data_IF_427645349861
#
_entry.id   IF_427645349861
#
_cell.length_a   1.000
_cell.length_b   1.000
_cell.length_c   1.000
_cell.angle_alpha   90.00
_cell.angle_beta   90.00
_cell.angle_gamma   90.00
#
_symmetry.space_group_name_H-M   'P 1'
#
loop_
_entity.id
_entity.type
_entity.pdbx_description
1 polymer ?
#
# COMPACT_ATOMS: atom_id res chain seq x y z
N UNK A 1 -8.45 -10.22 -17.58
CA UNK A 1 -7.79 -10.95 -17.39
C UNK A 1 -6.79 -10.64 -16.19
N UNK A 2 -6.09 -11.27 -15.61
CA UNK A 2 -5.48 -10.66 -14.34
C UNK A 2 -4.24 -10.90 -14.11
N UNK A 3 -3.55 -9.98 -14.10
CA UNK A 3 -2.06 -9.74 -14.35
C UNK A 3 -1.38 -9.94 -13.06
N UNK A 4 -0.08 -10.16 -13.08
CA UNK A 4 1.13 -10.47 -12.32
C UNK A 4 1.85 -9.23 -11.32
N UNK A 5 1.82 -8.79 -10.27
CA UNK A 5 1.92 -7.97 -9.74
C UNK A 5 3.94 -8.20 -9.81
N UNK A 6 4.72 -6.99 -10.50
CA UNK A 6 5.60 -7.16 -10.24
C UNK A 6 6.53 -6.83 -8.86
N UNK A 7 7.34 -7.43 -8.63
CA UNK A 7 8.03 -6.68 -7.67
C UNK A 7 9.37 -6.20 -7.63
N UNK A 8 10.05 -5.56 -7.27
CA UNK A 8 11.66 -5.02 -6.99
C UNK A 8 11.78 -3.91 -6.07
N UNK A 9 12.83 -4.04 -6.02
CA UNK A 9 13.68 -3.07 -4.74
C UNK A 9 14.86 -2.54 -5.59
N UNK A 10 14.68 -0.90 -4.91
CA UNK A 10 15.93 0.06 -5.97
C UNK A 10 15.84 0.98 -4.45
N UNK A 11 16.84 1.10 -4.20
CA UNK A 11 17.81 1.48 -3.34
C UNK A 11 17.16 1.34 -1.68
N UNK A 12 16.20 1.86 -1.07
CA UNK A 12 15.54 1.91 0.35
C UNK A 12 14.14 1.53 -0.26
N UNK A 13 13.56 1.61 -1.43
CA UNK A 13 12.11 1.56 -1.78
C UNK A 13 11.77 -0.08 -2.30
N UNK A 14 10.67 -0.13 -1.92
CA UNK A 14 9.93 -1.38 -2.81
C UNK A 14 9.28 -0.74 -3.88
N UNK A 15 9.32 -1.61 -5.03
CA UNK A 15 8.69 -0.64 -6.29
C UNK A 15 7.56 -1.96 -6.87
N UNK A 16 6.31 -1.38 -6.73
CA UNK A 16 5.28 -2.64 -7.28
C UNK A 16 4.76 -2.20 -8.76
N UNK A 17 4.83 -2.93 -9.76
CA UNK A 17 4.05 -2.64 -10.42
C UNK A 17 2.83 -3.81 -11.11
N UNK A 18 1.51 -2.82 -10.94
CA UNK A 18 0.38 -3.98 -11.75
C UNK A 18 -0.05 -3.56 -12.88
N UNK A 19 -0.63 -4.00 -14.03
CA UNK A 19 -1.52 -3.38 -15.27
C UNK A 19 -2.78 -4.04 -14.30
N UNK A 20 -3.49 -2.95 -15.05
CA UNK A 20 -5.01 -2.85 -14.63
C UNK A 20 -5.76 -2.60 -15.75
N UNK A 21 -6.98 -3.77 -16.63
CA UNK A 21 -7.58 -3.74 -17.88
C UNK A 21 -8.73 -2.55 -17.57
N UNK A 22 -8.61 -1.52 -17.23
CA UNK A 22 -9.60 -0.08 -17.06
C UNK A 22 -9.10 0.92 -16.97
N UNK A 23 -9.98 2.22 -17.58
CA UNK A 23 -9.17 3.61 -17.90
C UNK A 23 -8.38 4.35 -16.41
N UNK A 24 -8.01 4.89 -17.28
CA UNK A 24 -6.65 5.64 -15.92
C UNK A 24 -7.64 6.36 -14.64
N UNK A 25 -9.08 6.96 -15.48
CA UNK A 25 -9.35 7.98 -14.64
C UNK A 25 -10.42 6.89 -13.30
N UNK A 26 -10.85 5.87 -13.80
CA UNK A 26 -11.35 4.63 -13.12
C UNK A 26 -10.31 3.87 -12.14
N UNK A 27 -9.43 3.69 -12.01
CA UNK A 27 -8.19 3.54 -11.52
C UNK A 27 -8.11 4.20 -10.45
N UNK A 28 -7.34 5.59 -10.95
CA UNK A 28 -7.20 6.75 -10.23
C UNK A 28 -8.85 6.75 -8.57
N UNK A 29 -9.48 6.83 -9.52
CA UNK A 29 -11.24 6.87 -8.59
C UNK A 29 -10.79 5.83 -7.48
N UNK A 30 -11.04 4.65 -7.97
CA UNK A 30 -10.63 3.52 -6.65
C UNK A 30 -9.51 3.82 -5.43
N UNK A 31 -8.69 4.32 -5.49
CA UNK A 31 -7.59 5.00 -4.88
C UNK A 31 -8.53 6.08 -4.07
N UNK A 32 -9.32 7.38 -4.49
CA UNK A 32 -9.52 8.03 -3.66
C UNK A 32 -10.68 8.04 -3.27
N UNK A 33 -11.65 7.54 -3.82
CA UNK A 33 -13.48 6.98 -3.19
C UNK A 33 -12.78 6.59 -2.33
N UNK A 34 -13.13 6.69 -0.78
CA UNK A 34 -13.54 5.73 0.49
C UNK A 34 -13.56 4.41 0.24
N UNK A 35 -15.25 4.53 -0.14
CA UNK A 35 -16.00 3.45 -0.33
C UNK A 35 -15.40 2.49 -1.23
N UNK A 36 -14.80 3.09 -2.66
CA UNK A 36 -14.43 2.06 -3.42
C UNK A 36 -12.95 1.25 -2.73
N UNK A 37 -11.81 2.47 -2.16
CA UNK A 37 -10.69 1.89 -1.41
C UNK A 37 -10.93 0.85 -0.22
N UNK A 38 -12.16 0.92 0.27
CA UNK A 38 -12.32 -0.19 1.62
C UNK A 38 -12.51 -1.68 0.78
N UNK A 39 -13.21 -1.39 -0.50
CA UNK A 39 -13.31 -2.79 -0.92
C UNK A 39 -12.28 -3.67 -1.41
N UNK A 40 -11.28 -3.49 -1.46
CA UNK A 40 -9.51 -3.78 -1.79
C UNK A 40 -8.59 -3.36 -1.21
N UNK A 41 -8.64 -2.61 -0.03
CA UNK A 41 -7.39 -2.70 0.72
C UNK A 41 -7.42 -3.66 1.77
N UNK A 42 -6.07 -3.61 1.65
CA UNK A 42 -5.75 -5.46 2.65
C UNK A 42 -6.10 -6.74 1.45
N UNK A 43 -4.40 -7.25 2.09
CA UNK A 43 -4.49 -9.05 1.67
C UNK A 43 -6.10 -9.54 1.32
N UNK A 44 -5.50 -10.37 0.40
CA UNK A 44 -7.06 -11.59 0.21
C UNK A 44 -7.74 -11.85 1.91
N UNK A 45 -8.32 -12.17 1.99
CA UNK A 45 -9.47 -12.74 3.38
C UNK A 45 -9.78 -11.43 4.25
N UNK A 46 -8.58 -9.91 3.79
CA UNK A 46 -9.03 -8.91 4.94
C UNK A 46 -10.31 -8.37 4.44
N UNK A 47 -10.63 -7.63 5.46
CA UNK A 47 -11.79 -6.36 5.48
C UNK A 47 -11.07 -5.10 5.36
N UNK A 48 -11.65 -3.82 5.05
CA UNK A 48 -11.18 -2.85 5.89
C UNK A 48 -12.26 -1.40 6.00
N UNK A 49 -12.10 -0.88 6.77
CA UNK A 49 -12.65 0.50 6.81
C UNK A 49 -11.78 1.77 6.77
N UNK A 50 -12.18 3.04 6.35
CA UNK A 50 -11.47 4.12 5.29
C UNK A 50 -12.14 5.12 5.97
N UNK A 51 -11.71 6.25 6.13
CA UNK A 51 -11.95 7.44 6.32
C UNK A 51 -11.01 8.35 5.84
N UNK A 52 -11.22 9.30 4.73
CA UNK A 52 -10.59 10.17 4.19
C UNK A 52 -10.62 11.48 3.68
N UNK A 53 -9.80 12.43 4.26
CA UNK A 53 -10.13 13.51 3.26
C UNK A 53 -9.13 14.05 2.38
N UNK A 54 -10.13 13.61 0.86
CA UNK A 54 -8.85 13.36 -0.15
C UNK A 54 -8.57 14.57 -0.88
N UNK A 55 -7.52 15.76 0.09
CA UNK A 55 -6.95 16.66 -1.00
C UNK A 55 -5.38 16.52 0.22
N UNK A 56 -4.56 17.09 -0.43
CA UNK A 56 -3.18 17.63 -0.37
C UNK A 56 -3.35 17.63 1.70
N UNK A 57 -2.34 17.38 2.49
CA UNK A 57 -2.31 17.74 3.71
C UNK A 57 -3.71 17.14 4.48
N UNK A 58 -4.47 16.31 4.14
CA UNK A 58 -5.74 15.85 4.29
C UNK A 58 -5.17 14.61 4.96
N UNK A 59 -6.31 14.65 6.15
CA UNK A 59 -5.47 13.42 7.51
C UNK A 59 -6.39 12.07 6.01
N UNK A 60 -5.98 10.67 6.56
CA UNK A 60 -6.51 9.09 6.38
C UNK A 60 -6.15 8.16 7.45
N UNK A 61 -7.65 7.39 7.76
CA UNK A 61 -7.39 6.34 8.27
C UNK A 61 -7.81 5.05 7.79
N UNK A 62 -6.85 4.46 7.67
CA UNK A 62 -7.01 3.03 6.88
C UNK A 62 -7.10 1.72 7.94
N UNK A 63 -8.21 1.33 8.35
CA UNK A 63 -7.92 -0.16 9.30
C UNK A 63 -8.29 -1.42 8.80
N UNK A 64 -7.11 -1.98 8.52
CA UNK A 64 -7.78 -3.80 7.79
C UNK A 64 -7.58 -4.59 9.05
N UNK A 65 -8.65 -5.44 8.78
CA UNK A 65 -9.01 -6.69 9.64
C UNK A 65 -8.71 -7.63 9.24
N UNK A 66 -8.20 -8.78 9.92
CA UNK A 66 -7.45 -9.99 9.48
C UNK A 66 -9.33 -10.78 9.71
N UNK A 67 -9.00 -12.53 8.69
CA UNK A 67 -10.39 -13.27 9.31
C UNK A 67 -10.59 -13.55 10.56
N UNK A 68 -9.24 -13.28 11.58
CA UNK A 68 -9.67 -13.74 12.79
C UNK A 68 -9.86 -12.47 13.83
N UNK A 69 -10.37 -10.90 12.99
CA UNK A 69 -10.54 -10.11 13.76
C UNK A 69 -9.42 -9.08 14.33
N UNK A 70 -8.31 -9.46 14.21
CA UNK A 70 -7.23 -8.64 14.62
C UNK A 70 -7.07 -7.22 13.18
N UNK A 71 -7.23 -6.56 14.02
CA UNK A 71 -7.15 -4.89 13.70
C UNK A 71 -5.28 -4.10 12.81
N UNK A 72 -5.07 -3.74 12.03
CA UNK A 72 -4.16 -3.19 11.65
C UNK A 72 -4.51 -1.72 11.06
N UNK A 73 -4.46 -0.53 12.38
CA UNK A 73 -4.75 0.65 11.93
C UNK A 73 -3.44 1.27 11.33
N UNK A 74 -3.54 2.31 9.91
CA UNK A 74 -3.07 3.03 9.14
C UNK A 74 -3.30 4.22 9.46
N UNK A 75 -2.56 4.86 9.72
CA UNK A 75 -2.75 6.54 10.07
C UNK A 75 -2.63 7.15 9.08
N UNK A 76 -2.27 8.28 8.88
CA UNK A 76 -1.66 9.43 8.38
C UNK A 76 -2.30 10.62 7.24
N UNK A 77 -1.41 10.47 5.96
CA UNK A 77 -1.95 11.94 5.48
C UNK A 77 -1.89 11.94 4.31
N UNK A 78 -2.19 12.87 3.15
CA UNK A 78 -1.84 12.77 1.91
C UNK A 78 -1.13 13.24 1.06
N UNK A 79 -0.15 13.24 0.85
CA UNK A 79 1.02 14.11 0.17
C UNK A 79 0.68 14.89 -1.79
N UNK A 80 1.36 15.02 -2.36
CA UNK A 80 1.31 15.47 -3.22
C UNK A 80 -0.49 14.46 -3.79
N UNK A 81 -1.16 15.04 -4.58
CA UNK A 81 -2.30 14.88 -5.39
C UNK A 81 -2.33 15.42 -7.18
N UNK A 82 -2.00 14.76 -8.39
CA UNK A 82 -2.17 15.09 -9.21
C UNK A 82 -3.58 14.20 -9.96
N UNK A 83 -4.44 14.95 -10.19
CA UNK A 83 -5.61 14.09 -10.82
C UNK A 83 -5.07 12.98 -11.82
N UNK A 84 -5.40 11.67 -11.49
CA UNK A 84 -5.02 10.74 -13.06
C UNK A 84 -3.89 10.20 -12.99
N UNK A 85 -3.09 11.03 -11.85
CA UNK A 85 -1.24 10.32 -12.42
C UNK A 85 -1.33 10.52 -11.53
N UNK A 86 -0.99 11.15 -10.23
CA UNK A 86 -0.13 11.10 -8.68
C UNK A 86 -0.91 10.90 -7.90
N UNK A 87 -0.68 10.00 -6.32
CA UNK A 87 -1.22 10.15 -5.30
C UNK A 87 -0.38 10.00 -4.49
N UNK A 88 0.16 10.40 -3.23
CA UNK A 88 1.06 10.25 -2.51
C UNK A 88 0.50 10.25 -1.31
N UNK A 89 0.36 9.00 -0.89
CA UNK A 89 0.30 8.55 0.94
C UNK A 89 1.22 8.69 1.79
N UNK A 90 1.06 9.02 3.35
CA UNK A 90 2.32 9.07 3.99
C UNK A 90 2.01 8.26 4.98
N UNK A 91 2.02 6.93 4.84
CA UNK A 91 1.36 5.92 6.06
C UNK A 91 2.07 5.19 7.31
N UNK A 92 1.33 5.65 8.36
CA UNK A 92 1.48 5.67 9.51
C UNK A 92 0.82 4.21 10.39
N UNK A 93 1.78 3.17 10.46
CA UNK A 93 2.05 1.84 10.98
C UNK A 93 2.02 2.13 12.40
N UNK A 94 2.48 2.66 12.91
CA UNK A 94 2.71 2.84 14.62
C UNK A 94 1.66 2.48 15.52
N UNK A 95 0.40 2.77 15.24
CA UNK A 95 -0.47 1.88 16.30
C UNK A 95 -1.05 0.33 15.85
N UNK A 96 -0.10 -0.10 15.03
CA UNK A 96 0.05 -1.91 15.10
C UNK A 96 -0.05 -2.49 16.42
N UNK A 97 0.15 -3.74 16.18
CA UNK A 97 -0.42 -4.41 17.57
C UNK A 97 1.94 -4.33 18.17
N UNK A 98 1.88 -4.45 18.96
CA UNK A 98 3.56 -4.79 19.65
C UNK A 98 3.72 -6.26 18.81
N UNK A 99 3.47 -6.92 18.93
CA UNK A 99 3.33 -8.31 18.11
C UNK A 99 3.91 -7.88 16.83
N UNK A 100 3.14 -7.08 15.97
CA UNK A 100 3.85 -7.10 14.73
C UNK A 100 4.91 -6.03 14.82
N UNK A 101 5.42 -4.97 15.32
CA UNK A 101 6.25 -4.36 15.90
C UNK A 101 7.85 -5.19 16.12
N UNK A 102 7.16 -6.33 17.09
CA UNK A 102 8.70 -7.10 17.56
C UNK A 102 8.90 -7.80 16.29
N UNK A 103 8.29 -8.10 15.24
CA UNK A 103 8.23 -9.08 14.07
C UNK A 103 8.93 -8.42 12.84
N UNK A 104 8.53 -7.05 13.00
CA UNK A 104 9.69 -6.08 12.05
C UNK A 104 10.60 -5.64 12.42
N UNK A 105 10.73 -5.77 13.92
CA UNK A 105 12.35 -5.28 14.51
C UNK A 105 13.02 -6.61 14.00
N UNK A 106 12.57 -7.75 14.40
CA UNK A 106 13.63 -8.88 14.10
C UNK A 106 13.92 -9.13 13.08
N UNK A 107 12.89 -8.90 11.94
CA UNK A 107 13.37 -9.05 10.18
C UNK A 107 13.96 -7.95 9.86
N UNK A 108 14.31 -6.65 10.77
CA UNK A 108 15.37 -5.18 10.68
C UNK A 108 16.53 -6.13 11.49
N UNK A 109 16.29 -6.46 12.37
CA UNK A 109 17.93 -7.32 12.85
C UNK A 109 18.73 -8.44 11.57
N UNK A 110 17.49 -9.37 11.15
CA UNK A 110 18.07 -10.66 10.12
C UNK A 110 18.53 -9.96 8.96
N UNK A 111 18.07 -8.89 8.62
CA UNK A 111 18.23 -8.04 7.46
C UNK A 111 20.03 -7.19 7.76
N UNK A 112 20.42 -7.27 8.90
CA UNK A 112 21.63 -6.40 9.24
C UNK A 112 21.39 -5.21 9.84
N UNK A 113 20.01 -5.01 10.61
CA UNK A 113 19.94 -3.64 10.80
C UNK A 113 20.34 -3.84 12.29
N UNK A 114 20.94 -2.66 13.50
CA UNK A 114 21.28 -2.69 14.82
C UNK A 114 20.14 -2.31 15.20
N UNK A 115 19.47 -3.19 16.27
CA UNK A 115 18.63 -2.75 17.29
C UNK A 115 18.18 -1.68 17.94
N UNK A 116 18.71 -0.74 18.21
CA UNK A 116 18.69 0.63 18.44
C UNK A 116 18.72 1.37 17.29
N UNK A 117 18.21 0.95 16.17
CA UNK A 117 18.61 1.67 14.73
C UNK A 117 16.93 1.86 14.35
N UNK A 118 16.49 0.55 14.81
CA UNK A 118 15.00 0.49 14.52
C UNK A 118 13.88 1.24 14.61
N UNK A 119 13.52 2.17 13.68
CA UNK A 119 11.79 2.62 13.71
C UNK A 119 10.95 2.19 13.30
N UNK A 120 10.37 3.22 13.74
CA UNK A 120 8.60 2.90 12.89
C UNK A 120 8.10 4.25 12.22
N UNK A 121 8.81 4.69 11.60
CA UNK A 121 8.38 6.13 11.08
C UNK A 121 7.40 5.57 10.06
N UNK A 122 6.97 6.98 9.53
CA UNK A 122 5.64 6.82 8.80
C UNK A 122 6.24 6.47 7.27
N UNK A 123 5.79 5.91 6.37
CA UNK A 123 6.23 5.39 5.15
C UNK A 123 5.85 6.18 3.82
N UNK A 124 6.71 6.93 3.21
CA UNK A 124 5.77 7.69 2.27
C UNK A 124 5.66 6.26 0.88
N UNK A 125 4.32 6.54 0.08
CA UNK A 125 3.81 5.89 -0.98
C UNK A 125 3.40 6.34 -1.74
N UNK A 126 4.41 6.70 -2.48
CA UNK A 126 3.80 6.84 -4.08
C UNK A 126 3.38 6.65 -5.26
N UNK A 127 2.48 6.69 -5.44
CA UNK A 127 1.36 5.72 -6.52
C UNK A 127 1.40 6.57 -8.18
N UNK A 128 1.82 6.66 -9.16
CA UNK A 128 1.73 6.84 -10.55
C UNK A 128 0.72 6.16 -11.00
N UNK A 129 0.07 6.45 -11.76
CA UNK A 129 -1.00 6.05 -13.33
C UNK A 129 -0.53 6.62 -14.09
N UNK A 130 -0.38 5.52 -15.24
CA UNK A 130 -0.23 5.35 -16.76
C UNK A 130 -1.27 4.59 -17.72
N UNK A 131 -1.35 5.69 -18.82
CA UNK A 131 -2.10 4.96 -19.77
C UNK A 131 -1.19 3.91 -20.56
N UNK A 132 -1.57 2.65 -20.11
CA UNK A 132 -0.86 1.70 -21.01
C UNK A 132 -1.71 0.24 -21.96
N UNK A 133 -1.60 0.55 -23.20
CA UNK A 133 -2.02 -0.58 -23.98
C UNK A 133 -3.36 -1.29 -23.75
N UNK A 134 -4.14 0.47 -23.59
CA UNK A 134 -6.10 0.53 -23.23
C UNK A 134 -6.34 0.44 -21.77
N UNK A 135 -5.95 0.12 -21.01
CA UNK A 135 -5.13 -0.04 -19.52
C UNK A 135 -4.85 0.87 -18.89
N UNK A 136 -4.35 0.56 -17.83
CA UNK A 136 -3.32 1.13 -16.83
C UNK A 136 -2.38 0.80 -15.87
N UNK A 137 -1.45 1.27 -15.95
CA UNK A 137 0.06 0.88 -15.50
C UNK A 137 -0.10 1.49 -14.29
N UNK A 138 -0.55 1.00 -13.17
CA UNK A 138 -0.01 1.59 -11.64
C UNK A 138 1.20 1.07 -11.08
N UNK A 139 1.94 2.02 -11.13
CA UNK A 139 3.33 1.95 -10.05
C UNK A 139 3.13 2.43 -8.66
N UNK A 140 3.29 1.61 -7.81
CA UNK A 140 3.63 1.72 -5.86
C UNK A 140 5.40 1.87 -5.96
N UNK A 141 5.51 2.43 -5.41
CA UNK A 141 6.85 2.98 -4.25
C UNK A 141 6.94 3.48 -3.24
N UNK A 142 7.10 2.36 -2.13
CA UNK A 142 7.54 2.53 -0.79
C UNK A 142 8.73 3.21 -0.52
N UNK A 143 9.30 3.89 0.24
CA UNK A 143 10.33 4.25 0.67
C UNK A 143 10.48 4.23 1.58
N UNK A 144 11.69 3.70 2.42
CA UNK A 144 11.76 3.32 3.76
C UNK A 144 13.12 4.05 4.44
N UNK A 145 13.39 4.44 5.52
CA UNK A 145 14.38 4.70 6.33
C UNK A 145 15.48 4.43 6.08
N UNK A 146 15.64 3.13 5.86
CA UNK A 146 16.61 2.28 5.33
C UNK A 146 16.11 0.93 4.37
N UNK A 147 17.66 0.51 3.68
CA UNK A 147 17.36 -0.64 3.22
C UNK A 147 16.96 -2.09 3.98
N UNK A 148 17.65 -2.29 5.35
CA UNK A 148 17.10 -3.09 6.42
C UNK A 148 15.78 -2.79 6.73
N UNK A 149 15.19 -1.85 6.63
CA UNK A 149 13.68 -1.50 6.91
C UNK A 149 13.08 -2.09 5.83
N UNK A 150 13.20 -1.67 4.73
CA UNK A 150 12.29 -2.46 3.38
C UNK A 150 12.03 -3.98 3.29
N UNK A 151 13.74 -4.61 3.42
CA UNK A 151 13.94 -5.91 3.50
C UNK A 151 12.68 -6.67 4.78
N UNK A 152 12.56 -5.96 5.75
CA UNK A 152 11.98 -6.81 6.82
C UNK A 152 10.71 -6.45 6.45
N UNK A 153 10.15 -5.63 6.01
CA UNK A 153 8.52 -5.45 5.71
C UNK A 153 8.49 -6.29 4.71
N UNK A 154 9.21 -6.20 3.05
CA UNK A 154 9.19 -7.55 2.15
C UNK A 154 9.56 -9.39 2.96
N UNK A 155 10.07 -9.95 3.68
CA UNK A 155 10.01 -10.60 4.64
C UNK A 155 9.10 -10.93 5.32
N UNK A 156 8.35 -10.01 5.86
CA UNK A 156 6.99 -9.74 6.83
C UNK A 156 5.68 -10.42 5.92
N UNK A 157 6.22 -10.21 4.17
CA UNK A 157 5.14 -10.59 2.95
C UNK A 157 4.02 -9.38 2.93
N UNK A 158 5.14 -7.61 2.79
CA UNK A 158 3.87 -6.71 2.43
C UNK A 158 4.12 -7.14 1.15
N UNK A 159 4.83 -7.53 0.08
CA UNK A 159 4.77 -7.98 -1.57
C UNK A 159 3.60 -8.54 -1.67
N UNK A 160 3.31 -9.65 -1.08
CA UNK A 160 2.32 -10.65 -0.87
C UNK A 160 0.73 -9.94 -0.69
N UNK A 161 0.88 -9.20 0.28
CA UNK A 161 -0.05 -8.12 0.62
C UNK A 161 -0.49 -7.11 -0.01
N UNK A 162 -0.06 -6.57 -1.17
CA UNK A 162 0.06 -5.64 -1.87
C UNK A 162 -0.71 -6.60 -3.51
N UNK A 163 -0.28 -7.81 -3.70
CA UNK A 163 -0.44 -8.46 -4.72
C UNK A 163 -1.90 -8.82 -4.28
N UNK A 164 -2.57 -9.32 -3.41
CA UNK A 164 -3.69 -9.81 -2.55
C UNK A 164 -4.51 -8.83 -2.78
N UNK A 165 -4.48 -7.50 -2.23
CA UNK A 165 -4.94 -6.12 -2.57
C UNK A 165 -5.29 -5.34 -4.03
N UNK A 166 -4.16 -5.74 -4.78
CA UNK A 166 -4.45 -5.58 -6.30
C UNK A 166 -5.26 -6.93 -7.17
N UNK A 167 -5.44 -7.93 -6.66
CA UNK A 167 -6.06 -8.69 -7.00
C UNK A 167 -7.56 -8.42 -6.96
N UNK A 168 -8.12 -8.16 -5.82
CA UNK A 168 -9.20 -7.19 -5.12
C UNK A 168 -9.57 -6.08 -5.91
N UNK A 169 -8.68 -5.23 -6.15
CA UNK A 169 -8.93 -4.07 -7.00
C UNK A 169 -9.59 -4.56 -8.48
N UNK A 170 -8.66 -6.00 -9.37
CA UNK A 170 -9.15 -6.16 -10.35
C UNK A 170 -10.49 -6.26 -10.36
N UNK A 171 -11.50 -6.73 -9.23
CA UNK A 171 -12.71 -7.65 -8.94
C UNK A 171 -13.41 -6.65 -8.93
N UNK A 172 -13.05 -4.98 -8.44
CA UNK A 172 -13.47 -4.27 -8.01
C UNK A 172 -13.93 -2.75 -9.33
N UNK A 173 -12.63 -2.90 -10.68
CA UNK A 173 -12.71 -2.71 -11.60
C UNK A 173 -13.29 -3.33 -12.33
N UNK A 174 -13.48 -4.14 -12.47
CA UNK A 174 -14.64 -4.72 -13.59
C UNK A 174 -16.09 -5.34 -12.90
N UNK A 175 -16.27 -5.31 -11.77
CA UNK A 175 -17.82 -4.44 -11.37
C UNK A 175 -18.46 -3.10 -12.24
N UNK A 176 -17.46 -2.55 -11.82
CA UNK A 176 -17.82 -0.53 -12.35
C UNK A 176 -17.71 -0.63 -13.52
N UNK A 177 -17.30 -1.49 -14.51
CA UNK A 177 -17.43 -1.58 -16.21
C UNK A 177 -18.72 -1.32 -16.24
#
# INVERSE_FOLDING_TARGET
MSFDTHIATEANDIVLIRHFDAPRALVFMAWIDPVMLAEWWGPEGFTATVEADVREGGEMSLTMYSPEGEAYPIGGHFGEIVPNEILVMIMDASRHSAGWHEAIKAGFVDAGGRPEDYNADPIETRVTFEDEGGGTKVTVRQTFTMATMRDAHLKLGSGVGWSGSFNKLDAVLAKTR
#
